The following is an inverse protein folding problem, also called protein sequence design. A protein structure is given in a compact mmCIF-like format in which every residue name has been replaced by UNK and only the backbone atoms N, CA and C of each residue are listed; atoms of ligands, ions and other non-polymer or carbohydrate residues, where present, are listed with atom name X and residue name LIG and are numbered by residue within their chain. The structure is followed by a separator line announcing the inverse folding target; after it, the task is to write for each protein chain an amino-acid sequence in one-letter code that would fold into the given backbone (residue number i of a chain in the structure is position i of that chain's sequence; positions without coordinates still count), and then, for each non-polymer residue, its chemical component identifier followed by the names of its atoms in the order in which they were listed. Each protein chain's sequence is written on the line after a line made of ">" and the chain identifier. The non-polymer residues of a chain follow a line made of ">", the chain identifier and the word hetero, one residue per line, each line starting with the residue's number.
data_IF_300857480098
#
_entry.id   IF_300857480098
#
_cell.length_a   1.000
_cell.length_b   1.000
_cell.length_c   1.000
_cell.angle_alpha   90.00
_cell.angle_beta   90.00
_cell.angle_gamma   90.00
#
_symmetry.space_group_name_H-M   'P 1'
#
loop_
_entity.id
_entity.type
_entity.pdbx_description
1 polymer ?
#
# COMPACT_ATOMS: atom_id res chain seq x y z
N UNK A 1 11.19 12.15 -21.22
CA UNK A 1 12.09 13.27 -20.72
C UNK A 1 12.03 13.90 -19.49
N UNK A 2 10.75 13.35 -18.79
CA UNK A 2 10.40 13.68 -17.26
C UNK A 2 11.18 13.24 -16.26
N UNK A 3 12.09 12.48 -16.67
CA UNK A 3 12.89 11.50 -15.66
C UNK A 3 14.25 11.40 -15.65
N UNK A 4 14.89 12.23 -17.24
CA UNK A 4 15.82 12.01 -17.63
C UNK A 4 17.01 13.06 -16.31
N UNK A 5 16.54 14.09 -15.88
CA UNK A 5 17.42 14.88 -14.54
C UNK A 5 17.65 14.52 -13.63
N UNK A 6 16.40 13.08 -13.33
CA UNK A 6 17.04 13.05 -11.35
C UNK A 6 16.24 11.47 -11.41
N UNK A 7 17.83 10.32 -11.51
CA UNK A 7 17.72 8.74 -11.69
C UNK A 7 16.99 8.43 -9.97
N UNK A 8 17.04 9.25 -8.97
CA UNK A 8 16.03 8.64 -7.72
C UNK A 8 14.51 8.76 -8.37
N UNK A 9 14.07 9.42 -8.94
CA UNK A 9 12.46 9.57 -9.52
C UNK A 9 12.03 8.52 -10.49
N UNK A 10 13.66 7.59 -11.56
CA UNK A 10 12.81 6.77 -11.99
C UNK A 10 13.33 5.74 -11.39
N UNK A 11 14.39 5.45 -10.36
CA UNK A 11 14.53 3.92 -10.15
C UNK A 11 13.47 3.77 -8.57
N UNK A 12 12.88 5.38 -7.67
CA UNK A 12 11.52 4.96 -7.69
C UNK A 12 10.30 4.30 -8.55
N UNK A 13 10.37 5.21 -9.59
CA UNK A 13 9.03 4.77 -10.19
C UNK A 13 9.21 2.70 -10.50
N UNK A 14 10.91 2.78 -10.75
CA UNK A 14 10.81 1.18 -10.96
C UNK A 14 10.43 0.71 -9.96
N UNK A 15 10.84 0.99 -9.11
CA UNK A 15 10.76 -0.17 -7.51
C UNK A 15 8.94 -0.04 -7.15
N UNK A 16 8.18 0.99 -7.29
CA UNK A 16 6.69 1.08 -7.41
C UNK A 16 6.09 0.22 -8.42
N UNK A 17 6.45 0.17 -9.59
CA UNK A 17 6.28 -0.72 -10.55
C UNK A 17 5.87 -2.34 -10.16
N UNK A 18 7.37 -2.65 -9.51
CA UNK A 18 7.82 -3.89 -9.18
C UNK A 18 7.32 -4.26 -8.20
N UNK A 19 6.76 -3.12 -7.01
CA UNK A 19 6.03 -3.46 -5.95
C UNK A 19 4.47 -3.72 -6.59
N UNK A 20 4.13 -3.42 -7.09
CA UNK A 20 2.86 -3.48 -7.76
C UNK A 20 2.22 -4.53 -8.54
N UNK A 21 3.30 -4.62 -9.89
CA UNK A 21 3.40 -5.92 -10.40
C UNK A 21 3.49 -7.75 -8.99
N UNK A 22 4.18 -7.37 -8.32
CA UNK A 22 4.53 -8.50 -7.17
C UNK A 22 2.92 -8.57 -6.58
N UNK A 23 2.55 -7.59 -6.08
CA UNK A 23 1.27 -7.92 -5.12
C UNK A 23 0.01 -8.06 -6.56
N UNK A 24 -0.06 -8.35 -7.89
CA UNK A 24 -0.91 -8.03 -8.60
C UNK A 24 -0.83 -9.23 -9.00
N UNK A 25 -0.15 -9.82 -9.06
CA UNK A 25 1.08 -11.67 -9.57
C UNK A 25 1.15 -12.29 -8.19
N UNK A 26 0.77 -11.74 -7.17
CA UNK A 26 1.23 -12.50 -5.76
C UNK A 26 0.58 -13.79 -5.85
N UNK A 27 -0.29 -14.53 -6.47
CA UNK A 27 -1.12 -15.95 -6.40
C UNK A 27 -0.24 -17.15 -7.00
N UNK A 28 0.30 -16.05 -8.44
CA UNK A 28 1.69 -16.96 -9.38
C UNK A 28 3.17 -17.20 -8.72
N UNK A 29 3.58 -16.19 -8.09
CA UNK A 29 4.90 -16.04 -7.59
C UNK A 29 4.73 -16.76 -6.27
N UNK A 30 3.97 -16.64 -5.54
CA UNK A 30 3.62 -17.32 -3.83
C UNK A 30 3.62 -18.83 -4.42
N UNK A 31 4.43 -19.20 -3.40
CA UNK A 31 4.81 -21.14 -3.47
C UNK A 31 3.17 -21.96 -2.55
N UNK A 32 2.76 -21.20 -1.88
CA UNK A 32 1.67 -21.65 -1.02
C UNK A 32 0.47 -20.91 -1.00
N UNK A 33 -0.57 -20.72 -0.50
CA UNK A 33 -1.75 -19.74 0.36
C UNK A 33 -1.30 -19.31 1.78
N UNK A 34 -1.81 -18.12 1.50
CA UNK A 34 -1.32 -17.37 2.72
C UNK A 34 -1.84 -17.50 4.01
N UNK A 35 -3.08 -18.85 3.99
CA UNK A 35 -3.67 -19.17 5.18
C UNK A 35 -3.04 -20.48 5.52
N UNK A 36 -2.45 -21.73 4.81
CA UNK A 36 -1.36 -22.63 4.94
C UNK A 36 -0.88 -22.33 5.96
N UNK A 37 -1.40 -23.46 7.16
CA UNK A 37 -0.55 -23.17 8.23
C UNK A 37 0.12 -24.82 8.50
N UNK A 38 0.96 -24.42 9.26
CA UNK A 38 1.85 -26.07 9.40
C UNK A 38 3.12 -25.77 10.76
N UNK A 39 2.17 -26.30 11.81
CA UNK A 39 2.15 -25.97 13.62
C UNK A 39 3.57 -27.34 13.81
N UNK A 40 4.46 -28.05 12.81
CA UNK A 40 5.47 -28.61 12.84
C UNK A 40 6.64 -27.94 12.54
N UNK A 41 6.26 -26.26 11.62
CA UNK A 41 7.17 -25.61 11.33
C UNK A 41 7.19 -24.14 11.64
N UNK A 42 6.38 -24.43 12.42
CA UNK A 42 6.69 -22.57 13.55
C UNK A 42 7.77 -22.10 13.89
N UNK A 43 8.27 -20.64 12.92
CA UNK A 43 9.63 -19.74 13.31
C UNK A 43 10.50 -20.80 12.74
N UNK A 44 10.46 -21.64 11.55
CA UNK A 44 11.26 -22.02 10.57
C UNK A 44 11.88 -20.69 9.97
N UNK A 45 13.51 -21.01 10.00
CA UNK A 45 14.10 -19.95 9.32
C UNK A 45 13.88 -19.98 7.74
N UNK A 46 14.44 -19.11 6.81
CA UNK A 46 14.61 -19.26 5.43
C UNK A 46 15.21 -19.99 5.06
N UNK A 47 15.03 -20.68 4.05
CA UNK A 47 15.15 -21.86 3.42
C UNK A 47 16.15 -21.55 2.43
N UNK A 48 17.49 -22.33 2.72
CA UNK A 48 18.25 -22.19 2.33
C UNK A 48 18.48 -22.75 0.47
N UNK A 49 18.71 -22.11 -0.44
CA UNK A 49 18.69 -22.62 -1.99
C UNK A 49 20.14 -23.17 -2.24
N UNK A 50 20.50 -24.34 -2.41
CA UNK A 50 22.09 -24.73 -2.58
C UNK A 50 21.74 -25.62 -3.90
N UNK A 51 23.01 -25.30 -4.84
CA UNK A 51 23.19 -26.13 -6.06
C UNK A 51 23.80 -27.42 -6.01
N UNK A 52 23.14 -28.24 -6.43
CA UNK A 52 23.01 -29.86 -6.11
C UNK A 52 22.64 -30.61 -7.73
N UNK A 53 23.93 -31.57 -8.12
CA UNK A 53 23.35 -32.08 -9.48
C UNK A 53 22.82 -31.08 -10.88
N UNK A 54 23.08 -30.30 -10.36
CA UNK A 54 22.78 -28.79 -12.07
C UNK A 54 21.27 -28.13 -11.68
N UNK A 55 20.99 -28.66 -10.75
CA UNK A 55 19.42 -28.52 -10.70
C UNK A 55 19.49 -27.34 -9.21
N UNK A 56 19.09 -26.31 -8.72
CA UNK A 56 18.55 -25.31 -8.20
C UNK A 56 18.01 -26.49 -7.05
N UNK A 57 18.56 -26.77 -5.54
CA UNK A 57 17.48 -27.60 -4.46
C UNK A 57 17.20 -26.57 -3.35
N UNK A 58 16.31 -27.37 -2.62
CA UNK A 58 16.14 -26.32 -1.55
C UNK A 58 16.09 -27.66 0.22
N UNK A 59 17.49 -26.87 0.58
CA UNK A 59 17.93 -27.74 1.98
C UNK A 59 16.84 -28.28 2.53
N UNK A 60 16.89 -29.24 3.24
CA UNK A 60 16.39 -30.14 3.97
C UNK A 60 16.17 -29.50 5.70
N UNK A 61 15.28 -29.44 6.85
CA UNK A 61 15.59 -28.88 7.83
C UNK A 61 14.88 -29.97 8.81
N UNK A 62 15.54 -29.89 10.19
CA UNK A 62 14.66 -31.12 11.22
C UNK A 62 14.72 -29.80 12.29
N UNK A 63 12.88 -29.83 13.15
CA UNK A 63 13.41 -28.92 14.57
C UNK A 63 14.22 -29.95 15.33
N UNK A 64 15.01 -29.45 15.96
CA UNK A 64 15.90 -29.91 17.06
C UNK A 64 15.33 -29.61 18.53
N UNK A 65 15.00 -28.50 18.37
CA UNK A 65 14.17 -27.53 20.11
C UNK A 65 12.92 -26.95 19.46
N UNK A 66 11.78 -27.59 20.38
CA UNK A 66 10.59 -26.97 20.03
C UNK A 66 10.59 -25.57 20.42
N UNK A 67 11.36 -25.34 21.34
CA UNK A 67 11.02 -24.34 22.79
C UNK A 67 11.34 -22.87 22.04
N UNK A 68 12.50 -23.00 21.41
CA UNK A 68 13.41 -22.38 20.96
C UNK A 68 13.66 -21.73 19.34
N UNK A 69 12.65 -23.24 18.99
CA UNK A 69 12.14 -23.21 17.38
C UNK A 69 13.40 -23.07 16.86
N UNK A 70 14.78 -24.28 17.46
CA UNK A 70 15.75 -24.20 16.30
C UNK A 70 15.77 -25.43 15.70
N UNK A 71 16.44 -24.96 14.45
CA UNK A 71 16.61 -26.11 13.31
C UNK A 71 17.51 -26.35 12.94
N UNK A 72 17.94 -27.33 12.49
CA UNK A 72 19.46 -27.86 11.56
C UNK A 72 18.96 -27.96 10.64
N UNK A 73 19.86 -28.16 9.37
CA UNK A 73 20.07 -28.39 8.46
C UNK A 73 20.75 -29.87 8.11
N UNK A 74 19.58 -30.75 7.64
CA UNK A 74 19.61 -32.05 7.22
C UNK A 74 21.06 -32.37 6.47
N UNK A 75 21.85 -32.73 6.38
CA UNK A 75 23.23 -33.02 5.83
C UNK A 75 23.12 -33.94 4.22
N UNK A 76 23.64 -33.09 3.59
CA UNK A 76 23.61 -33.56 2.39
C UNK A 76 22.10 -33.98 1.67
N UNK A 77 20.99 -33.73 2.40
CA UNK A 77 19.32 -33.96 1.92
C UNK A 77 19.05 -32.41 1.42
N UNK A 78 18.26 -32.79 0.07
CA UNK A 78 17.87 -31.63 -0.58
C UNK A 78 17.14 -31.95 -1.65
N UNK A 79 15.46 -30.92 -1.62
CA UNK A 79 14.82 -31.13 -2.82
C UNK A 79 14.92 -30.07 -3.81
N UNK A 80 14.62 -30.88 -5.02
CA UNK A 80 14.55 -29.96 -6.40
C UNK A 80 13.18 -28.43 -6.12
N UNK A 81 14.03 -27.87 -6.39
CA UNK A 81 12.97 -26.83 -6.56
C UNK A 81 12.76 -26.56 -8.19
N UNK A 82 11.15 -26.77 -8.33
CA UNK A 82 10.31 -27.03 -9.43
C UNK A 82 9.84 -25.83 -10.22
N UNK A 83 10.03 -25.56 -10.99
CA UNK A 83 9.78 -24.36 -12.05
C UNK A 83 8.16 -24.39 -12.30
N UNK A 84 7.86 -23.34 -12.60
CA UNK A 84 6.21 -23.35 -13.21
C UNK A 84 5.63 -24.69 -12.95
N UNK A 85 5.34 -25.05 -11.67
CA UNK A 85 4.49 -26.35 -11.20
C UNK A 85 3.27 -25.91 -10.70
N UNK A 86 2.75 -27.36 -10.88
CA UNK A 86 1.59 -27.33 -10.30
C UNK A 86 1.32 -27.22 -8.84
N UNK A 87 0.55 -26.69 -8.53
CA UNK A 87 0.37 -26.07 -6.72
C UNK A 87 -0.85 -25.93 -6.31
N UNK A 88 -1.36 -25.41 -5.09
CA UNK A 88 -2.21 -25.02 -4.73
C UNK A 88 -3.53 -23.97 -5.58
N UNK A 89 -4.90 -24.33 -5.99
CA UNK A 89 -5.60 -23.69 -6.89
C UNK A 89 -5.85 -22.14 -6.42
N UNK A 90 -5.71 -21.44 -7.35
CA UNK A 90 -6.11 -19.59 -6.93
C UNK A 90 -6.41 -19.07 -8.21
N UNK A 91 -7.32 -17.68 -7.96
CA UNK A 91 -7.64 -17.27 -8.79
C UNK A 91 -6.80 -15.77 -9.11
N UNK A 92 -6.39 -15.83 -10.75
CA UNK A 92 -5.16 -15.00 -10.78
C UNK A 92 -6.53 -13.64 -11.51
N UNK A 93 -5.88 -12.62 -10.35
CA UNK A 93 -6.66 -11.40 -10.54
C UNK A 93 -8.33 -10.97 -10.11
N UNK A 94 -8.61 -12.19 -9.29
CA UNK A 94 -9.63 -12.68 -8.81
C UNK A 94 -10.84 -13.66 -9.62
N UNK A 95 -10.15 -13.52 -11.05
CA UNK A 95 -11.04 -14.23 -12.47
C UNK A 95 -11.09 -15.04 -12.58
N UNK A 96 -9.24 -15.19 -12.93
CA UNK A 96 -9.03 -16.44 -13.79
C UNK A 96 -8.31 -17.51 -12.66
N UNK A 97 -9.21 -18.90 -13.23
CA UNK A 97 -8.78 -20.07 -12.55
C UNK A 97 -7.48 -20.33 -13.08
N UNK A 98 -6.25 -20.53 -11.92
CA UNK A 98 -5.00 -21.28 -12.23
C UNK A 98 -4.26 -21.99 -10.52
N UNK A 99 -3.50 -22.97 -11.69
CA UNK A 99 -2.51 -23.83 -10.86
C UNK A 99 -1.65 -23.78 -10.28
N UNK A 100 -1.47 -22.93 -11.75
CA UNK A 100 0.76 -22.74 -12.05
C UNK A 100 1.65 -21.45 -10.72
N UNK A 101 1.97 -22.04 -9.85
CA UNK A 101 2.89 -21.09 -9.48
C UNK A 101 4.68 -20.77 -10.02
N UNK A 102 5.17 -19.77 -9.77
CA UNK A 102 6.13 -19.67 -10.34
C UNK A 102 7.20 -21.01 -9.78
N UNK A 103 7.23 -21.18 -8.69
CA UNK A 103 8.25 -22.62 -8.17
C UNK A 103 7.42 -22.89 -7.19
N UNK A 104 7.44 -24.37 -6.87
CA UNK A 104 7.30 -25.36 -5.73
C UNK A 104 8.08 -26.12 -5.24
N UNK A 105 8.50 -26.35 -4.07
CA UNK A 105 8.95 -28.00 -4.15
C UNK A 105 8.01 -29.23 -3.72
N UNK A 106 8.87 -30.44 -4.07
CA UNK A 106 8.29 -31.18 -3.84
C UNK A 106 8.29 -32.08 -2.34
N UNK A 107 7.17 -32.51 -1.52
CA UNK A 107 6.53 -32.97 -0.18
C UNK A 107 8.26 -34.09 -0.25
N UNK A 108 8.67 -33.76 0.81
CA UNK A 108 8.52 -33.87 2.34
C UNK A 108 9.10 -32.10 2.44
N UNK A 109 9.24 -31.41 1.22
CA UNK A 109 10.37 -30.37 1.35
C UNK A 109 9.14 -28.94 1.24
N UNK A 110 9.61 -28.19 1.86
CA UNK A 110 8.56 -26.82 1.94
C UNK A 110 9.69 -25.36 1.44
N UNK A 111 9.36 -24.51 0.57
CA UNK A 111 10.16 -23.66 0.36
C UNK A 111 9.41 -21.69 1.43
N UNK A 112 10.20 -21.80 2.38
CA UNK A 112 10.14 -20.78 3.12
C UNK A 112 11.59 -19.72 2.55
N UNK A 113 11.24 -19.03 1.40
CA UNK A 113 12.38 -17.50 1.25
C UNK A 113 11.95 -16.53 2.02
N UNK A 114 11.29 -15.97 2.94
CA UNK A 114 11.75 -15.71 4.01
C UNK A 114 11.10 -16.53 5.72
N UNK A 115 10.95 -17.31 5.42
CA UNK A 115 11.10 -18.21 7.00
C UNK A 115 9.13 -18.49 7.22
N UNK A 116 8.85 -18.84 8.47
CA UNK A 116 7.66 -18.85 8.14
C UNK A 116 7.42 -17.90 9.49
N UNK A 117 6.20 -18.11 10.46
CA UNK A 117 5.57 -17.26 11.02
C UNK A 117 4.90 -17.86 12.72
N UNK A 118 4.46 -17.43 13.22
CA UNK A 118 4.29 -18.36 15.29
C UNK A 118 3.46 -19.75 14.42
N UNK A 119 2.57 -19.73 13.40
CA UNK A 119 1.66 -20.63 12.92
C UNK A 119 1.91 -21.22 12.16
N UNK A 120 3.46 -21.17 11.59
CA UNK A 120 4.00 -22.30 10.25
C UNK A 120 4.02 -21.19 8.83
N UNK A 121 3.13 -20.56 8.99
CA UNK A 121 2.59 -19.72 7.69
C UNK A 121 3.84 -19.52 7.34
N UNK A 122 3.84 -19.64 5.98
CA UNK A 122 5.30 -19.09 4.47
C UNK A 122 5.10 -16.97 5.04
N UNK A 123 6.09 -16.68 5.57
CA UNK A 123 6.17 -15.49 5.52
C UNK A 123 6.26 -14.38 4.31
N UNK A 124 6.70 -15.04 2.95
CA UNK A 124 7.01 -14.62 1.69
C UNK A 124 5.92 -14.41 0.87
N UNK A 125 4.92 -15.70 1.00
CA UNK A 125 3.80 -15.62 0.49
C UNK A 125 2.61 -14.61 1.10
N UNK A 126 2.71 -14.61 2.28
CA UNK A 126 1.96 -13.79 3.40
C UNK A 126 2.55 -12.18 3.10
N UNK A 127 3.71 -11.87 2.62
CA UNK A 127 4.15 -10.54 2.41
C UNK A 127 3.94 -10.28 1.11
N UNK A 128 3.66 -10.99 -0.39
CA UNK A 128 3.17 -10.81 -1.38
C UNK A 128 1.69 -10.60 -1.30
N UNK A 129 0.80 -11.35 -0.73
CA UNK A 129 -1.02 -11.30 -0.13
C UNK A 129 -0.70 -10.00 0.60
N UNK A 130 -0.21 -9.91 1.36
CA UNK A 130 -0.68 -8.61 2.13
C UNK A 130 0.10 -7.11 1.04
N UNK A 131 0.92 -7.22 0.02
CA UNK A 131 0.91 -5.99 -0.62
C UNK A 131 0.34 -5.76 -1.01
N UNK A 132 -0.72 -6.77 -1.50
CA UNK A 132 -2.21 -6.28 -2.53
C UNK A 132 -3.01 -5.68 -1.40
N UNK A 133 -3.12 -5.68 -0.45
CA UNK A 133 -3.74 -4.98 0.68
C UNK A 133 -3.62 -3.78 1.13
N UNK A 134 -1.85 -3.49 1.67
CA UNK A 134 -1.52 -2.29 1.65
C UNK A 134 -1.06 -1.52 1.10
N UNK A 135 -0.80 -1.98 -0.07
CA UNK A 135 -0.56 -1.02 -1.45
C UNK A 135 -1.84 -0.58 -2.00
N UNK A 136 -2.95 -1.36 -1.82
CA UNK A 136 -4.41 -0.98 -2.23
C UNK A 136 -5.02 -0.05 -1.59
N UNK A 137 -5.35 -0.20 0.00
CA UNK A 137 -5.52 0.90 0.48
C UNK A 137 -4.93 2.16 0.33
N UNK A 138 -3.86 2.53 0.20
CA UNK A 138 -3.04 3.33 -0.70
C UNK A 138 -3.39 3.97 -1.87
N UNK A 139 -3.89 3.41 -2.47
CA UNK A 139 -4.53 4.22 -4.27
C UNK A 139 -5.68 4.25 -3.97
N UNK A 140 -6.38 3.14 -3.60
CA UNK A 140 -7.24 3.44 -3.50
C UNK A 140 -8.17 4.30 -2.47
N UNK A 141 -7.24 5.14 -1.18
CA UNK A 141 -7.86 5.86 -0.14
C UNK A 141 -7.61 7.17 -0.47
N UNK A 142 -6.41 7.28 -1.60
CA UNK A 142 -6.01 8.95 -2.03
C UNK A 142 -6.71 8.95 -3.45
N UNK A 143 -7.24 8.34 -4.08
CA UNK A 143 -8.18 8.32 -5.05
C UNK A 143 -8.98 8.92 -4.80
N UNK A 144 -10.12 8.05 -3.25
CA UNK A 144 -11.50 8.88 -2.94
C UNK A 144 -11.48 9.75 -2.45
N UNK A 145 -9.96 10.57 -1.37
CA UNK A 145 -9.67 11.58 -0.92
C UNK A 145 -9.49 12.91 -2.06
N UNK A 146 -8.98 12.37 -3.10
CA UNK A 146 -8.51 13.11 -4.39
C UNK A 146 -9.62 13.73 -4.76
N UNK A 147 -10.50 12.90 -4.93
CA UNK A 147 -12.07 12.71 -5.72
C UNK A 147 -13.03 13.94 -4.79
N UNK A 148 -12.86 13.71 -3.56
CA UNK A 148 -14.04 14.96 -2.77
C UNK A 148 -13.00 15.85 -2.29
N UNK A 149 -11.81 16.03 -2.37
CA UNK A 149 -11.33 17.42 -1.61
C UNK A 149 -10.66 18.30 -2.93
N UNK A 150 -10.97 17.54 -4.53
CA UNK A 150 -11.70 18.17 -5.74
C UNK A 150 -12.94 18.57 -5.62
N UNK A 151 -14.09 17.82 -5.55
CA UNK A 151 -14.79 18.29 -5.63
C UNK A 151 -15.41 19.30 -4.75
N UNK A 152 -15.76 19.02 -3.17
CA UNK A 152 -15.86 19.69 -2.23
C UNK A 152 -15.07 20.92 -2.12
N UNK A 153 -13.91 21.20 -2.38
CA UNK A 153 -12.55 21.73 -2.59
C UNK A 153 -13.27 23.25 -3.61
N UNK A 154 -13.36 22.36 -4.72
CA UNK A 154 -13.68 22.97 -5.99
C UNK A 154 -15.25 23.67 -6.03
N UNK A 155 -16.14 23.45 -5.40
CA UNK A 155 -16.98 23.87 -5.44
C UNK A 155 -17.23 25.15 -3.91
N UNK A 156 -16.53 24.84 -3.08
CA UNK A 156 -16.63 25.55 -2.32
C UNK A 156 -15.83 26.70 -3.15
N UNK A 157 -14.38 26.87 -3.67
CA UNK A 157 -14.06 27.64 -3.98
C UNK A 157 -14.45 28.72 -5.10
N UNK A 158 -15.53 28.26 -5.82
CA UNK A 158 -15.85 28.51 -6.84
C UNK A 158 -17.23 29.14 -6.58
N UNK A 159 -18.18 28.50 -5.61
CA UNK A 159 -19.54 29.23 -5.25
C UNK A 159 -19.23 30.26 -4.07
N UNK A 160 -18.53 30.34 -3.42
CA UNK A 160 -18.24 31.40 -2.35
C UNK A 160 -19.71 31.27 -1.30
N UNK A 161 -19.83 32.18 -0.48
CA UNK A 161 -20.53 31.89 0.33
C UNK A 161 -20.81 31.70 1.37
N UNK A 162 -22.40 30.80 1.77
CA UNK A 162 -22.27 30.11 2.96
C UNK A 162 -21.98 28.49 2.28
N UNK A 163 -21.74 28.15 1.09
CA UNK A 163 -21.46 26.82 1.20
C UNK A 163 -19.68 26.87 1.27
N UNK A 164 -18.96 28.04 0.61
CA UNK A 164 -17.69 28.08 0.92
C UNK A 164 -17.58 27.90 2.43
N UNK A 165 -18.44 28.89 3.69
CA UNK A 165 -18.13 28.61 5.07
C UNK A 165 -18.33 26.84 5.16
N UNK A 166 -19.29 26.56 4.91
CA UNK A 166 -20.02 25.24 5.48
C UNK A 166 -18.55 24.39 5.24
N UNK A 167 -18.23 24.52 3.75
CA UNK A 167 -17.39 23.29 3.92
C UNK A 167 -15.72 23.68 4.28
N UNK A 168 -15.73 24.67 4.76
CA UNK A 168 -14.37 25.63 5.61
C UNK A 168 -14.50 24.89 7.01
N UNK A 169 -15.54 24.94 7.80
CA UNK A 169 -16.00 24.36 8.90
C UNK A 169 -16.06 23.24 8.76
N UNK A 170 -16.29 22.29 8.16
CA UNK A 170 -16.16 20.96 8.05
C UNK A 170 -14.63 20.80 8.40
N UNK A 171 -13.99 21.27 7.50
CA UNK A 171 -12.41 21.04 7.32
C UNK A 171 -11.75 21.53 8.78
N UNK A 172 -12.44 22.50 9.26
CA UNK A 172 -11.73 22.72 10.58
C UNK A 172 -11.65 21.83 11.39
N UNK A 173 -12.92 21.40 11.36
CA UNK A 173 -13.53 20.10 12.56
C UNK A 173 -12.57 18.99 12.33
N UNK A 174 -12.71 18.09 11.39
CA UNK A 174 -11.91 17.39 11.03
C UNK A 174 -9.87 17.48 11.20
N UNK A 175 -9.89 18.68 11.12
CA UNK A 175 -8.49 19.19 11.13
C UNK A 175 -8.07 19.39 12.95
N UNK A 176 -8.47 19.77 13.36
CA UNK A 176 -8.61 19.95 14.68
C UNK A 176 -8.49 18.97 16.12
N UNK A 177 -8.89 17.46 15.42
CA UNK A 177 -9.16 16.12 15.86
C UNK A 177 -7.50 15.60 16.07
N UNK A 178 -6.48 15.15 16.91
CA UNK A 178 -5.17 14.57 16.17
C UNK A 178 -6.02 13.18 15.02
N UNK A 179 -5.60 13.04 14.22
CA UNK A 179 -6.08 12.01 13.01
C UNK A 179 -5.76 10.25 13.26
N UNK A 180 -5.44 10.12 14.06
CA UNK A 180 -5.09 8.94 14.57
C UNK A 180 -6.16 8.29 15.90
N UNK A 181 -6.07 9.30 16.57
CA UNK A 181 -7.14 9.06 17.33
C UNK A 181 -8.72 9.08 17.07
N UNK A 182 -9.08 9.79 16.07
CA UNK A 182 -10.37 9.89 15.27
C UNK A 182 -10.59 8.38 14.61
N UNK A 183 -9.56 8.47 13.57
CA UNK A 183 -9.14 6.74 13.37
C UNK A 183 -9.70 5.87 14.18
N UNK A 184 -8.92 5.85 14.82
CA UNK A 184 -9.19 4.51 15.99
C UNK A 184 -10.46 4.49 16.59
N UNK A 185 -11.32 5.45 16.88
CA UNK A 185 -12.52 5.35 17.68
C UNK A 185 -13.42 5.72 16.75
N UNK A 186 -13.32 5.92 15.49
CA UNK A 186 -14.39 5.49 14.25
C UNK A 186 -13.97 4.05 13.53
N UNK A 187 -13.07 3.25 13.72
CA UNK A 187 -12.70 1.80 13.59
C UNK A 187 -13.64 1.44 14.51
N UNK A 188 -13.05 1.48 15.51
CA UNK A 188 -13.67 0.39 17.03
C UNK A 188 -15.37 0.62 17.38
N UNK A 189 -15.74 2.04 16.61
CA UNK A 189 -17.36 2.07 16.89
C UNK A 189 -18.01 1.44 15.66
N UNK A 190 -17.16 1.07 14.30
CA UNK A 190 -18.24 0.58 13.35
C UNK A 190 -17.40 -1.50 12.93
N UNK A 191 -16.25 -1.01 13.98
CA UNK A 191 -15.73 -3.29 14.06
C UNK A 191 -17.08 -3.87 14.03
N UNK A 192 -18.04 -3.71 15.17
CA UNK A 192 -19.60 -4.60 15.18
C UNK A 192 -20.07 -4.78 14.27
N UNK A 193 -19.99 -3.44 13.59
CA UNK A 193 -21.27 -3.35 12.45
C UNK A 193 -21.24 -3.92 11.31
N UNK A 194 -19.38 -4.02 10.45
CA UNK A 194 -19.44 -4.81 9.59
C UNK A 194 -18.52 -6.14 9.79
N UNK A 195 -18.61 -6.87 8.65
CA UNK A 195 -18.19 -8.37 8.52
C UNK A 195 -16.54 -8.07 8.01
N UNK A 196 -15.85 -9.15 8.77
CA UNK A 196 -14.07 -9.03 8.56
C UNK A 196 -13.89 -8.64 7.13
N UNK A 197 -14.55 -8.96 5.74
CA UNK A 197 -14.22 -9.28 4.55
C UNK A 197 -14.55 -7.68 4.31
N UNK A 198 -15.39 -7.40 4.90
CA UNK A 198 -15.27 -5.30 4.54
C UNK A 198 -14.64 -4.75 5.21
N UNK A 199 -13.42 -5.49 6.07
CA UNK A 199 -12.57 -4.50 6.60
C UNK A 199 -11.73 -3.18 5.71
N UNK A 200 -11.43 -4.02 4.73
CA UNK A 200 -10.66 -3.28 4.02
C UNK A 200 -11.52 -1.89 3.17
N UNK A 201 -12.68 -2.37 3.06
CA UNK A 201 -13.33 -0.93 2.57
C UNK A 201 -13.08 0.13 3.13
N UNK A 202 -13.76 -0.47 4.55
CA UNK A 202 -14.22 0.28 6.09
C UNK A 202 -13.04 0.77 6.38
N UNK A 203 -11.67 0.25 6.55
CA UNK A 203 -10.59 1.47 6.33
C UNK A 203 -10.43 2.82 5.18
N UNK A 204 -10.44 2.01 4.11
CA UNK A 204 -10.26 3.08 2.83
C UNK A 204 -11.42 4.03 2.96
N UNK A 205 -12.77 3.93 3.30
CA UNK A 205 -13.78 4.88 3.89
C UNK A 205 -13.52 6.07 5.10
N UNK A 206 -12.92 5.38 6.10
CA UNK A 206 -12.91 6.42 6.70
C UNK A 206 -11.51 7.02 6.76
N UNK A 207 -10.74 6.84 6.47
CA UNK A 207 -9.05 7.44 5.48
C UNK A 207 -9.13 8.39 5.01
N UNK A 208 -10.13 8.07 3.72
CA UNK A 208 -10.80 8.93 2.80
C UNK A 208 -11.76 10.34 3.52
N UNK A 209 -12.59 9.27 4.26
CA UNK A 209 -13.43 10.65 4.93
C UNK A 209 -12.88 11.55 6.00
N UNK A 210 -11.52 11.45 6.68
CA UNK A 210 -10.52 12.22 7.16
C UNK A 210 -9.60 13.13 6.28
N UNK A 211 -8.89 12.48 5.36
CA UNK A 211 -8.03 12.93 4.82
C UNK A 211 -8.74 13.79 3.85
N UNK A 212 -9.82 14.11 3.09
CA UNK A 212 -10.23 15.13 1.64
C UNK A 212 -10.41 16.78 2.22
N UNK A 213 -10.14 17.03 3.93
CA UNK A 213 -10.12 17.92 4.57
C UNK A 213 -9.18 18.86 3.53
N UNK A 214 -7.73 18.58 4.16
CA UNK A 214 -6.24 19.17 3.51
C UNK A 214 -6.45 19.14 2.44
N UNK A 215 -7.02 18.01 1.34
CA UNK A 215 -7.05 18.43 -0.20
C UNK A 215 -7.73 19.62 -0.90
N UNK A 216 -9.04 19.67 -0.19
CA UNK A 216 -10.20 20.37 -0.21
C UNK A 216 -9.89 21.85 0.20
N UNK A 217 -9.53 22.18 1.08
CA UNK A 217 -8.64 23.58 1.65
C UNK A 217 -7.53 23.82 0.98
N UNK A 218 -6.75 23.28 0.01
CA UNK A 218 -6.24 23.66 -0.97
C UNK A 218 -6.31 23.87 -2.26
N UNK A 219 -7.34 22.58 -2.79
CA UNK A 219 -7.90 22.87 -3.99
C UNK A 219 -8.92 23.99 -3.93
N UNK A 220 -9.93 24.89 -2.96
CA UNK A 220 -10.37 25.86 -2.37
C UNK A 220 -9.39 26.99 -2.79
N UNK A 221 -8.60 27.07 -2.43
CA UNK A 221 -7.56 27.88 -2.84
C UNK A 221 -6.79 28.48 -3.88
N UNK A 222 -6.31 27.42 -4.68
CA UNK A 222 -6.22 27.32 -6.18
C UNK A 222 -7.45 27.96 -7.10
N UNK A 223 -8.92 27.25 -6.40
CA UNK A 223 -9.71 27.56 -7.22
C UNK A 223 -9.99 29.00 -7.14
N UNK A 224 -10.29 29.87 -5.72
CA UNK A 224 -10.46 31.18 -5.96
C UNK A 224 -9.10 32.41 -6.67
N UNK A 225 -7.83 31.48 -6.99
CA UNK A 225 -6.94 32.36 -7.12
C UNK A 225 -7.00 32.05 -9.00
N UNK A 226 -7.93 31.05 -9.05
CA UNK A 226 -7.57 30.82 -10.94
C UNK A 226 -9.22 31.75 -11.16
N UNK A 227 -9.81 32.00 -10.61
CA UNK A 227 -11.19 32.16 -10.45
C UNK A 227 -11.15 34.03 -11.13
N UNK A 228 -10.00 34.63 -10.92
CA UNK A 228 -9.80 36.04 -11.39
C UNK A 228 -9.19 35.86 -12.63
N UNK A 229 -8.82 34.88 -13.18
CA UNK A 229 -7.47 35.00 -14.56
C UNK A 229 -8.43 35.33 -15.44
N UNK A 230 -7.54 36.16 -15.99
CA UNK A 230 -8.54 36.79 -17.32
C UNK A 230 -9.04 36.17 -18.60
N UNK A 231 -9.05 34.55 -18.23
CA UNK A 231 -9.77 33.55 -19.18
C UNK A 231 -10.53 32.79 -18.86
N UNK A 232 -10.85 33.17 -17.22
CA UNK A 232 -12.19 32.53 -16.68
C UNK A 232 -13.50 33.89 -16.27
N UNK A 233 -12.54 35.29 -16.43
CA UNK A 233 -13.15 36.19 -16.39
C UNK A 233 -13.91 36.47 -18.19
N UNK A 234 -13.34 36.13 -18.80
CA UNK A 234 -14.09 35.71 -20.62
C UNK A 234 -14.88 35.03 -20.70
N UNK A 235 -14.55 33.81 -20.19
CA UNK A 235 -15.60 32.81 -20.34
C UNK A 235 -16.65 33.17 -19.51
N UNK A 236 -17.11 33.74 -18.36
CA UNK A 236 -17.98 34.52 -17.62
C UNK A 236 -18.56 35.29 -18.84
N UNK A 237 -17.90 36.42 -19.35
CA UNK A 237 -18.85 37.81 -19.83
C UNK A 237 -19.09 36.80 -21.43
N UNK A 238 -18.93 35.56 -21.74
CA UNK A 238 -19.26 35.06 -22.70
C UNK A 238 -20.32 33.99 -22.61
N UNK A 239 -20.98 34.19 -20.99
CA UNK A 239 -22.18 33.75 -20.62
C UNK A 239 -22.33 31.94 -20.40
N UNK A 240 -20.85 31.41 -20.47
CA UNK A 240 -20.79 29.92 -20.22
C UNK A 240 -20.96 29.64 -18.87
N UNK A 241 -21.59 28.27 -18.83
CA UNK A 241 -22.73 27.97 -17.72
C UNK A 241 -21.59 27.46 -16.68
N UNK A 242 -22.07 27.67 -15.14
CA UNK A 242 -20.97 28.04 -14.09
C UNK A 242 -20.65 26.78 -13.84
N UNK A 243 -20.99 25.46 -14.02
CA UNK A 243 -20.77 23.65 -14.28
C UNK A 243 -19.69 24.02 -15.64
N UNK A 244 -19.61 24.54 -16.72
CA UNK A 244 -18.70 24.08 -17.68
C UNK A 244 -17.71 25.10 -17.12
N UNK A 245 -17.58 25.88 -16.08
CA UNK A 245 -16.27 26.84 -16.10
C UNK A 245 -15.65 26.12 -14.54
N UNK A 246 -16.33 25.79 -14.04
CA UNK A 246 -15.62 24.47 -12.67
C UNK A 246 -15.30 23.53 -13.36
N UNK A 247 -15.96 22.49 -14.24
CA UNK A 247 -15.37 21.30 -14.91
C UNK A 247 -13.93 21.31 -15.96
N UNK A 248 -14.41 22.33 -17.16
CA UNK A 248 -13.90 22.51 -18.40
C UNK A 248 -12.77 23.36 -18.02
N UNK A 249 -12.69 24.12 -17.35
CA UNK A 249 -11.17 25.38 -16.97
C UNK A 249 -10.86 25.59 -15.89
N UNK A 250 -11.97 25.70 -14.52
CA UNK A 250 -10.60 25.68 -12.98
C UNK A 250 -10.36 23.92 -12.61
N UNK A 251 -10.88 22.99 -12.69
CA UNK A 251 -10.90 21.81 -12.04
C UNK A 251 -9.60 21.27 -12.82
N UNK A 252 -9.27 21.23 -14.40
CA UNK A 252 -8.24 20.74 -14.97
C UNK A 252 -6.87 21.64 -14.93
N UNK A 253 -7.35 23.07 -14.11
CA UNK A 253 -6.08 23.21 -13.79
C UNK A 253 -5.49 23.31 -12.55
N UNK A 254 -6.12 22.48 -12.06
CA UNK A 254 -5.86 22.14 -10.82
C UNK A 254 -5.03 20.99 -10.49
N UNK A 255 -4.97 20.32 -11.49
CA UNK A 255 -4.77 18.20 -11.53
C UNK A 255 -3.05 18.57 -11.46
N UNK A 256 -2.58 19.43 -11.81
CA UNK A 256 -0.86 19.70 -11.59
C UNK A 256 -0.15 18.97 -10.59
N UNK A 257 -1.33 20.11 -8.91
CA UNK A 257 -1.04 19.87 -8.10
C UNK A 257 -1.63 18.54 -7.47
N UNK A 258 -2.58 18.25 -7.93
CA UNK A 258 -3.47 17.36 -7.16
C UNK A 258 -3.09 15.96 -7.57
N UNK A 259 -1.84 15.68 -8.77
CA UNK A 259 -1.40 14.77 -8.61
C UNK A 259 -0.02 14.63 -7.96
N UNK A 260 0.97 15.44 -7.77
CA UNK A 260 2.16 15.64 -6.71
C UNK A 260 1.42 15.21 -5.38
N UNK A 261 -0.29 15.59 -5.02
CA UNK A 261 -0.83 16.14 -3.26
C UNK A 261 -0.84 14.27 -3.19
N UNK A 262 -1.48 13.79 -4.23
CA UNK A 262 -2.02 12.60 -4.08
C UNK A 262 -0.52 11.35 -3.87
N UNK A 263 0.24 11.43 -4.81
CA UNK A 263 1.52 10.50 -4.49
C UNK A 263 1.97 10.98 -3.24
N UNK A 264 2.34 12.45 -3.04
CA UNK A 264 2.95 12.19 -1.78
C UNK A 264 1.85 11.43 -1.03
N UNK A 265 0.35 11.24 -0.65
CA UNK A 265 -0.14 11.22 0.25
C UNK A 265 -0.40 9.90 0.39
N UNK A 266 0.00 8.89 -0.17
CA UNK A 266 -0.08 6.93 -0.37
C UNK A 266 0.54 6.62 1.11
N UNK A 267 1.74 7.09 1.15
CA UNK A 267 2.57 6.99 2.37
C UNK A 267 1.85 6.88 3.99
N UNK A 268 1.05 8.34 3.79
CA UNK A 268 0.40 7.93 4.94
C UNK A 268 -1.21 7.32 4.96
N UNK A 269 -1.63 6.87 3.63
CA UNK A 269 -2.46 5.42 3.82
C UNK A 269 -1.65 4.07 4.58
N UNK A 270 -1.06 3.89 3.65
CA UNK A 270 -0.15 2.74 3.94
C UNK A 270 0.20 3.17 5.18
N UNK A 271 0.73 3.80 6.39
CA UNK A 271 0.46 3.93 7.43
C UNK A 271 0.24 3.68 8.05
N UNK A 272 -1.36 4.60 7.83
CA UNK A 272 -2.02 4.23 8.43
C UNK A 272 -2.96 3.28 9.07
N UNK A 273 -3.49 2.34 7.61
CA UNK A 273 -3.66 1.31 7.84
C UNK A 273 -2.85 0.50 8.45
N UNK A 274 -1.11 0.40 8.31
CA UNK A 274 -0.07 -0.43 8.98
C UNK A 274 -0.36 0.36 10.79
N UNK A 275 -0.69 1.55 11.21
CA UNK A 275 -0.85 1.68 12.95
C UNK A 275 -2.17 0.77 13.46
N UNK A 276 -3.50 0.74 12.51
CA UNK A 276 -4.57 0.08 12.38
C UNK A 276 -4.30 -1.14 12.78
N UNK A 277 -3.81 -1.65 11.88
CA UNK A 277 -3.50 -3.53 11.89
C UNK A 277 -2.78 -3.53 12.99
N UNK A 278 -1.15 -2.94 13.59
CA UNK A 278 -0.75 -3.26 14.37
C UNK A 278 -1.01 -3.28 15.72
N UNK A 279 -2.24 -2.22 15.55
CA UNK A 279 -3.07 -2.13 17.06
C UNK A 279 -4.48 -3.29 17.41
N UNK A 280 -4.46 -4.08 16.25
CA UNK A 280 -5.18 -5.05 15.99
C UNK A 280 -6.51 -4.47 15.82
N UNK A 281 -6.79 -3.26 15.20
CA UNK A 281 -8.04 -2.81 15.06
C UNK A 281 -8.14 -2.18 13.27
N UNK A 282 -7.26 -2.92 12.76
CA UNK A 282 -7.34 -3.34 10.88
C UNK A 282 -7.50 -4.60 10.61
N UNK A 283 -6.72 -4.80 9.51
CA UNK A 283 -7.11 -5.86 8.82
C UNK A 283 -6.95 -7.61 9.90
N UNK A 284 -7.44 -8.54 9.63
CA UNK A 284 -7.69 -9.48 10.78
C UNK A 284 -7.44 -10.00 9.77
N UNK A 285 -6.98 -12.38 10.17
CA UNK A 285 -6.97 -13.10 9.91
C UNK A 285 -8.53 -13.84 9.14
N UNK A 286 -8.00 -14.34 7.74
CA UNK A 286 -7.31 -14.81 7.14
C UNK A 286 -6.79 -14.34 5.92
N UNK A 287 -7.18 -12.75 5.92
CA UNK A 287 -6.39 -11.98 5.23
C UNK A 287 -5.15 -11.52 5.76
N UNK A 288 -4.12 -11.01 4.63
CA UNK A 288 -2.69 -10.69 5.22
C UNK A 288 -2.40 -9.33 4.91
N UNK A 289 -2.37 -8.44 5.64
CA UNK A 289 -1.56 -7.00 5.10
C UNK A 289 0.18 -7.53 6.09
N UNK A 290 0.51 -5.72 5.35
CA UNK A 290 1.80 -5.60 6.02
C UNK A 290 1.76 -4.96 7.94
N UNK A 291 0.57 -4.18 7.97
CA UNK A 291 0.64 -4.03 9.40
C UNK A 291 -0.02 -5.17 10.10
N UNK A 292 -0.62 -6.12 9.80
CA UNK A 292 -0.91 -7.25 10.61
C UNK A 292 -0.03 -8.03 10.86
N UNK A 293 0.72 -8.52 9.86
CA UNK A 293 2.52 -9.16 10.03
C UNK A 293 3.15 -8.50 10.81
N UNK A 294 3.24 -7.03 11.14
CA UNK A 294 4.07 -6.43 11.78
C UNK A 294 3.92 -6.59 13.14
N UNK A 295 2.18 -6.49 13.39
CA UNK A 295 1.60 -6.84 14.78
C UNK A 295 1.70 -8.01 15.36
N UNK A 296 2.07 -9.04 14.72
CA UNK A 296 2.47 -10.36 15.15
C UNK A 296 3.89 -10.53 15.12
N UNK A 297 4.81 -9.84 15.01
CA UNK A 297 5.95 -9.47 14.90
C UNK A 297 6.21 -8.54 16.88
N UNK A 298 5.39 -8.44 17.63
CA UNK A 298 5.71 -7.64 18.42
C UNK A 298 6.07 -8.44 19.89
N UNK A 299 6.15 -9.94 19.76
CA UNK A 299 6.67 -10.69 20.75
C UNK A 299 7.99 -10.53 20.56
N UNK A 300 8.74 -10.64 22.30
CA UNK A 300 9.96 -10.12 22.45
C UNK A 300 10.82 -11.45 22.12
N UNK A 301 10.21 -12.56 21.79
CA UNK A 301 10.60 -13.88 21.64
C UNK A 301 11.94 -13.71 20.75
N UNK A 302 11.00 -12.88 19.20
CA UNK A 302 11.27 -12.58 18.05
C UNK A 302 12.51 -11.84 17.87
N UNK A 303 13.01 -11.15 18.96
CA UNK A 303 14.13 -10.03 18.96
C UNK A 303 15.11 -11.07 19.61
N UNK A 304 14.76 -11.75 21.14
CA UNK A 304 15.42 -13.03 21.42
C UNK A 304 16.16 -13.79 20.99
N UNK A 305 15.60 -14.68 20.13
CA UNK A 305 15.55 -15.42 19.33
C UNK A 305 16.04 -15.46 17.63
N UNK A 306 16.22 -13.72 17.42
CA UNK A 306 17.03 -13.84 16.31
C UNK A 306 15.80 -14.02 14.76
N UNK A 307 14.42 -13.92 15.34
CA UNK A 307 13.47 -14.11 14.00
C UNK A 307 13.43 -12.81 13.09
N UNK A 308 14.65 -12.26 12.70
CA UNK A 308 14.48 -11.40 11.61
C UNK A 308 13.61 -11.34 10.80
N UNK A 309 13.41 -12.24 10.15
CA UNK A 309 12.53 -12.70 9.02
C UNK A 309 10.94 -11.99 9.02
N UNK A 310 10.56 -11.97 10.55
CA UNK A 310 9.41 -11.73 10.47
C UNK A 310 9.05 -9.88 10.80
N UNK A 311 10.48 -9.48 10.65
CA UNK A 311 10.69 -7.67 10.31
C UNK A 311 10.12 -7.41 8.84
N UNK A 312 10.64 -8.44 8.03
CA UNK A 312 10.30 -7.94 6.47
C UNK A 312 9.11 -7.15 5.95
N UNK A 313 7.91 -7.27 6.59
CA UNK A 313 6.76 -6.31 6.24
C UNK A 313 7.34 -4.78 6.64
N UNK A 314 7.79 -4.96 7.68
CA UNK A 314 8.65 -3.43 8.17
C UNK A 314 9.52 -2.98 7.47
N UNK A 315 10.36 -3.64 6.48
CA UNK A 315 10.84 -3.10 5.77
C UNK A 315 10.34 -2.81 4.00
N UNK A 316 9.75 -3.40 3.83
CA UNK A 316 8.55 -3.18 2.74
C UNK A 316 8.11 -1.86 2.50
N UNK A 317 7.14 -1.78 3.89
CA UNK A 317 6.61 -0.43 4.05
C UNK A 317 7.56 0.58 4.21
N UNK A 318 8.28 0.57 4.67
CA UNK A 318 10.00 1.61 4.68
C UNK A 318 10.51 2.05 3.37
N UNK A 319 10.73 0.91 2.24
CA UNK A 319 10.67 1.06 0.86
C UNK A 319 9.93 1.40 0.20
N UNK A 320 8.68 0.96 0.19
CA UNK A 320 7.47 1.55 -0.26
C UNK A 320 7.06 3.39 -0.30
N UNK A 321 7.26 3.91 1.31
CA UNK A 321 7.24 5.27 1.73
C UNK A 321 8.45 5.70 1.28
N UNK A 322 9.63 5.31 1.38
CA UNK A 322 10.45 5.98 0.66
C UNK A 322 10.41 6.49 -1.24
N UNK A 323 9.83 5.34 -1.79
CA UNK A 323 10.08 5.31 -3.02
C UNK A 323 8.92 6.20 -3.54
N UNK A 324 7.21 6.52 -2.60
CA UNK A 324 6.82 7.44 -3.28
C UNK A 324 6.77 8.92 -2.54
N UNK A 325 7.93 8.90 -1.53
CA UNK A 325 8.50 10.17 -1.52
C UNK A 325 9.05 11.19 -2.81
N UNK A 326 10.29 10.36 -2.68
CA UNK A 326 10.90 10.02 -4.31
C UNK A 326 10.27 10.41 -5.16
N UNK A 327 9.47 9.64 -5.52
CA UNK A 327 8.51 9.84 -7.05
C UNK A 327 8.00 11.27 -6.57
N UNK A 328 7.08 11.50 -5.31
CA UNK A 328 6.14 12.92 -5.35
C UNK A 328 7.09 14.19 -5.78
N UNK A 329 8.47 14.28 -5.24
CA UNK A 329 9.72 15.54 -4.76
C UNK A 329 9.83 15.28 -6.80
N UNK A 330 9.97 13.98 -7.40
CA UNK A 330 10.41 14.01 -8.88
C UNK A 330 9.63 14.45 -9.57
N UNK A 331 8.08 14.34 -9.32
CA UNK A 331 6.70 14.87 -9.95
C UNK A 331 6.62 16.32 -9.68
N UNK A 332 6.75 17.07 -8.19
CA UNK A 332 6.56 18.02 -7.82
C UNK A 332 7.53 18.85 -9.21
N UNK A 333 9.04 18.29 -9.31
CA UNK A 333 10.36 19.36 -10.02
C UNK A 333 9.46 19.04 -11.13
N UNK A 334 9.10 18.19 -11.71
CA UNK A 334 9.05 17.85 -13.23
C UNK A 334 7.56 19.13 -13.73
N UNK A 335 6.60 19.13 -12.83
CA UNK A 335 5.38 20.55 -13.07
C UNK A 335 5.92 21.47 -12.73
N UNK A 336 6.61 22.16 -12.14
CA UNK A 336 7.52 23.21 -11.69
C UNK A 336 8.04 23.97 -13.13
N UNK A 337 7.03 25.27 -13.57
CA UNK A 337 7.99 26.18 -14.48
C UNK A 337 9.06 26.53 -15.01
N UNK A 338 9.47 26.87 -13.53
CA UNK A 338 10.58 27.50 -12.66
C UNK A 338 12.10 26.48 -13.35
N UNK A 339 11.45 25.13 -13.48
CA UNK A 339 13.04 24.04 -13.71
C UNK A 339 12.64 23.73 -15.59
N UNK A 340 12.30 24.41 -16.10
CA UNK A 340 12.01 24.32 -17.33
C UNK A 340 12.83 25.32 -18.41
N UNK A 341 13.43 26.54 -18.03
CA UNK A 341 14.41 27.27 -17.95
C UNK A 341 15.51 26.55 -18.36
N UNK A 342 15.93 26.07 -19.68
CA UNK A 342 17.44 25.88 -20.33
C UNK A 342 18.39 27.39 -20.02
N UNK A 343 19.47 27.06 -19.08
CA UNK A 343 20.33 27.92 -18.72
C UNK A 343 19.89 29.33 -17.68
N UNK A 344 20.47 28.54 -16.42
CA UNK A 344 21.42 29.01 -15.35
C UNK A 344 22.47 28.24 -14.69
#
# INVERSE_FOLDING_TARGET
>A
MLFRSRPAGLVSAILLALLYSAALFAPFLAPTVPSAQDLNRTYHPPTALVWKNGQLCVRLYRLVDPSTATYEPLAGQAAPLRWFSQGPAYKLFGLIPAKTHLFTAEAPAVVYLLGSDATGRDVFTRLLYGSGISLGIGIVGVFLTSLLGLTIGGLAGYLGGWADSLAMRLTEFLMAVPGLYLLLALRAALSSRFPSDATFLLIVVILSALGWAGTARVVRGLVLSLRERPFILAANILGQRPSVILFRHLLPNTFSYLVVAATLSVPGYILGEAALSFLGLGIQEPSSSWGLMLGQAQDIKIFMLNFWWLLTPGAAIILTVIAFNLLGDALRDAVDPRFRLPGR
#
